data_IF_472171232895
#
_entry.id   IF_472171232895
#
_cell.length_a   1.000
_cell.length_b   1.000
_cell.length_c   1.000
_cell.angle_alpha   90.00
_cell.angle_beta   90.00
_cell.angle_gamma   90.00
#
_symmetry.space_group_name_H-M   'P 1'
#
loop_
_entity.id
_entity.type
_entity.pdbx_description
1 polymer ?
#
# COMPACT_ATOMS: atom_id res chain seq x y z
N UNK A 1 12.04 6.43 16.88
CA UNK A 1 11.32 6.27 15.44
C UNK A 1 10.35 5.68 15.78
N UNK A 2 8.74 6.36 15.81
CA UNK A 2 7.80 5.57 16.52
C UNK A 2 6.99 5.10 14.98
N UNK A 3 7.02 3.89 14.38
CA UNK A 3 6.21 3.72 13.26
C UNK A 3 4.65 3.90 13.06
N UNK A 4 4.07 4.57 12.27
CA UNK A 4 2.80 4.89 12.07
C UNK A 4 2.47 3.85 12.46
N UNK A 5 1.15 4.14 13.28
CA UNK A 5 0.12 2.67 13.33
C UNK A 5 -0.05 1.71 11.91
N UNK A 6 -0.65 3.08 11.20
CA UNK A 6 -0.83 1.85 9.57
C UNK A 6 0.87 1.43 9.26
N UNK A 7 1.12 1.91 9.39
CA UNK A 7 3.20 1.70 8.72
C UNK A 7 3.54 0.41 9.59
N UNK A 8 2.81 -0.56 10.54
CA UNK A 8 3.39 -1.71 11.30
C UNK A 8 2.25 -2.47 10.75
N UNK A 9 1.14 -2.42 10.81
CA UNK A 9 -0.10 -2.88 10.73
C UNK A 9 0.32 -3.60 8.92
N UNK A 10 0.54 -2.46 7.97
CA UNK A 10 1.15 -2.95 6.80
C UNK A 10 2.36 -4.35 6.42
N UNK A 11 3.35 -3.86 7.60
CA UNK A 11 4.30 -4.48 8.04
C UNK A 11 3.83 -6.25 9.02
N UNK A 12 3.13 -6.09 9.26
CA UNK A 12 2.33 -6.98 10.22
C UNK A 12 1.57 -7.96 8.79
N UNK A 13 1.14 -7.36 8.24
CA UNK A 13 0.08 -8.28 7.45
C UNK A 13 1.01 -8.86 5.84
N UNK A 14 2.12 -8.48 5.95
CA UNK A 14 3.60 -8.90 5.07
C UNK A 14 3.51 -7.62 3.82
N UNK A 15 2.76 -6.93 4.35
CA UNK A 15 2.92 -5.90 2.70
C UNK A 15 3.94 -4.62 3.06
N UNK A 16 4.59 -5.12 1.67
CA UNK A 16 5.83 -3.91 1.56
C UNK A 16 5.43 -2.65 1.18
N UNK A 17 6.55 -1.22 1.37
CA UNK A 17 5.86 -0.32 0.88
C UNK A 17 6.46 -0.60 -0.67
N UNK A 18 7.13 -1.25 -1.08
CA UNK A 18 7.26 -1.30 -2.56
C UNK A 18 5.79 -1.96 -3.48
N UNK A 19 5.72 -3.17 -2.68
CA UNK A 19 4.11 -3.71 -2.99
C UNK A 19 3.04 -2.71 -3.07
N UNK A 20 2.38 -2.23 -1.66
CA UNK A 20 1.76 -1.27 -2.05
C UNK A 20 2.13 0.05 -3.18
N UNK A 21 2.87 0.13 -3.47
CA UNK A 21 3.48 1.78 -4.77
C UNK A 21 3.29 1.21 -5.75
N UNK A 22 2.87 -0.53 -5.99
CA UNK A 22 2.42 -1.25 -7.16
C UNK A 22 0.90 -0.86 -7.08
N UNK A 23 0.11 -1.58 -6.15
CA UNK A 23 -1.03 -1.48 -6.15
C UNK A 23 -1.71 -0.37 -6.30
N UNK A 24 -0.92 0.63 -5.74
CA UNK A 24 -1.15 2.33 -5.94
C UNK A 24 -1.32 3.27 -6.71
N UNK A 25 -0.17 2.06 -7.79
CA UNK A 25 0.43 2.68 -9.17
C UNK A 25 1.20 4.16 -8.29
N UNK A 26 1.55 4.82 -7.52
CA UNK A 26 2.59 5.91 -7.29
C UNK A 26 3.69 4.99 -7.08
N UNK A 27 4.75 6.14 -6.66
CA UNK A 27 6.25 5.83 -6.45
C UNK A 27 6.32 5.44 -5.18
N UNK A 28 7.24 4.84 -4.46
CA UNK A 28 7.97 4.19 -3.43
C UNK A 28 7.79 5.16 -2.28
N UNK A 29 8.67 6.01 -2.50
CA UNK A 29 9.00 7.52 -1.85
C UNK A 29 8.04 8.18 -1.58
N UNK A 30 7.07 8.08 -2.02
CA UNK A 30 5.12 8.45 -1.81
C UNK A 30 4.66 8.15 -1.06
N UNK A 31 4.99 6.69 -1.56
CA UNK A 31 4.01 5.88 0.14
C UNK A 31 5.05 5.63 1.62
N UNK A 32 5.95 5.57 1.47
CA UNK A 32 6.39 5.81 2.20
C UNK A 32 6.42 7.79 3.72
N UNK A 33 6.09 8.37 2.22
CA UNK A 33 5.68 9.66 2.74
C UNK A 33 4.48 9.61 3.40
N UNK A 34 3.54 9.35 2.94
CA UNK A 34 2.16 8.92 3.23
C UNK A 34 2.34 8.44 4.39
N UNK A 35 2.40 7.04 4.58
CA UNK A 35 2.51 6.24 5.54
C UNK A 35 3.31 6.74 6.98
N UNK A 36 4.37 7.93 6.74
CA UNK A 36 4.58 8.19 7.93
C UNK A 36 3.91 9.86 8.35
N UNK A 37 2.85 9.53 7.80
CA UNK A 37 1.96 11.19 8.53
C UNK A 37 2.66 12.80 8.35
N UNK A 38 3.18 12.08 6.96
CA UNK A 38 4.06 13.68 6.65
C UNK A 38 2.97 14.76 6.13
N UNK A 39 1.84 14.93 6.14
CA UNK A 39 0.95 15.17 5.55
C UNK A 39 0.02 16.28 6.48
N UNK A 40 -0.62 17.15 6.52
CA UNK A 40 -0.79 17.90 7.77
C UNK A 40 -2.48 17.36 7.39
N UNK A 41 -3.15 16.28 6.33
CA UNK A 41 -4.11 15.97 6.56
C UNK A 41 -4.06 14.75 6.80
N UNK A 42 -3.30 13.90 7.15
CA UNK A 42 -2.83 12.42 7.46
C UNK A 42 -2.37 11.42 6.77
N UNK A 43 -2.56 10.26 6.72
CA UNK A 43 -2.75 9.58 5.72
C UNK A 43 -3.80 9.41 4.81
N UNK A 44 -3.35 9.42 3.40
CA UNK A 44 -4.67 9.15 2.34
C UNK A 44 -5.79 7.99 2.61
N UNK A 45 -7.02 7.66 2.72
CA UNK A 45 -7.95 6.93 3.05
C UNK A 45 -7.89 5.90 2.05
N UNK A 46 -7.08 5.91 0.46
CA UNK A 46 -6.94 4.96 -0.22
C UNK A 46 -6.12 3.64 0.07
N UNK A 47 -5.46 4.88 0.71
CA UNK A 47 -3.71 3.91 0.99
C UNK A 47 -4.24 3.21 2.15
N UNK A 48 -4.97 3.50 3.17
CA UNK A 48 -5.56 2.70 4.31
C UNK A 48 -6.46 1.58 3.75
N UNK A 49 -7.47 2.22 3.06
CA UNK A 49 -8.20 1.04 2.52
C UNK A 49 -7.19 0.15 2.00
N UNK A 50 -6.35 0.24 1.07
CA UNK A 50 -5.58 -0.85 0.71
C UNK A 50 -4.61 -1.89 1.64
N UNK A 51 -4.43 -1.24 2.63
CA UNK A 51 -3.64 -2.27 3.59
C UNK A 51 -4.99 -2.97 4.58
N UNK A 52 -6.15 -2.15 4.81
CA UNK A 52 -7.27 -3.15 5.11
C UNK A 52 -7.51 -4.27 4.31
N UNK A 53 -7.91 -3.91 3.19
CA UNK A 53 -8.52 -4.88 2.06
C UNK A 53 -7.37 -6.21 2.17
N UNK A 54 -6.08 -5.67 1.84
CA UNK A 54 -5.33 -6.90 2.06
C UNK A 54 -4.69 -7.45 3.30
N UNK A 55 -4.94 -6.91 4.55
CA UNK A 55 -5.24 -7.90 5.91
C UNK A 55 -6.29 -8.69 5.76
N UNK A 56 -7.37 -8.71 5.50
CA UNK A 56 -8.54 -9.18 5.49
C UNK A 56 -8.33 -10.79 4.31
N UNK A 57 -7.47 -10.30 3.10
CA UNK A 57 -7.22 -11.31 2.04
C UNK A 57 -6.80 -12.89 2.55
N UNK A 58 -7.01 -13.61 2.05
CA UNK A 58 -5.90 -15.06 1.81
C UNK A 58 -4.25 -14.16 1.30
N UNK A 59 -3.40 -14.93 1.56
CA UNK A 59 -2.29 -15.30 0.75
C UNK A 59 -2.78 -15.44 -0.75
N UNK A 60 -3.48 -16.60 -1.09
CA UNK A 60 -3.95 -16.44 -2.74
C UNK A 60 -4.72 -15.59 -2.79
N UNK A 61 -5.50 -14.94 -2.72
CA UNK A 61 -6.22 -13.98 -3.04
C UNK A 61 -5.29 -12.43 -3.00
N UNK A 62 -3.94 -12.29 -2.29
CA UNK A 62 -3.00 -11.13 -2.31
C UNK A 62 -2.41 -11.10 -3.25
N UNK A 63 -1.80 -12.81 -4.01
CA UNK A 63 -0.80 -13.47 -5.24
C UNK A 63 -1.92 -12.68 -6.24
N UNK A 64 -3.06 -13.46 -6.52
CA UNK A 64 -4.10 -12.74 -7.74
C UNK A 64 -4.21 -11.23 -7.90
N UNK A 65 -4.40 -10.61 -6.76
CA UNK A 65 -4.97 -9.18 -6.71
C UNK A 65 -3.25 -8.41 -7.36
N UNK A 66 -1.51 -8.86 -6.54
CA UNK A 66 -0.67 -8.54 -7.49
C UNK A 66 -0.51 -8.77 -8.53
N UNK A 67 -0.96 -9.92 -9.17
CA UNK A 67 -0.69 -10.59 -10.51
C UNK A 67 -1.63 -9.86 -11.72
N UNK A 68 -3.25 -9.14 -11.09
CA UNK A 68 -3.93 -8.17 -12.13
C UNK A 68 -3.83 -7.27 -12.03
N UNK A 69 -2.52 -6.56 -11.02
CA UNK A 69 -2.13 -5.37 -10.88
C UNK A 69 -0.82 -4.80 -11.63
N UNK A 70 0.29 -6.08 -12.17
CA UNK A 70 0.90 -6.22 -13.04
C UNK A 70 0.50 -6.34 -14.39
N UNK A 71 -0.38 -6.58 -14.54
CA UNK A 71 -1.20 -6.98 -15.64
C UNK A 71 -2.19 -5.46 -15.87
N UNK A 72 -1.98 -4.65 -15.62
CA UNK A 72 -2.66 -3.51 -15.86
C UNK A 72 -1.78 -2.18 -16.64
N UNK A 73 -1.69 -1.98 -17.88
CA UNK A 73 -0.83 -1.22 -18.77
C UNK A 73 -0.99 0.22 -17.63
N UNK A 74 0.18 0.24 -17.31
CA UNK A 74 1.23 1.87 -16.96
C UNK A 74 0.34 2.75 -17.72
N UNK A 75 -1.08 3.53 -17.30
CA UNK A 75 -1.30 4.51 -18.33
C UNK A 75 -0.65 5.51 -17.55
N UNK A 76 0.83 5.90 -19.04
CA UNK A 76 1.41 7.08 -19.55
C UNK A 76 0.48 7.95 -20.36
N UNK A 77 0.04 8.74 -18.93
CA UNK A 77 -0.70 9.95 -19.76
C UNK A 77 0.73 11.19 -19.27
#
# INVERSE_FOLDING_TARGET
>A
MENHPWQKRAKDAGLTQRALAKLLGRPEMTISRQLRGHWQSGIPKHVIAAIVAWDLMSEDQRKEWQRQMDDVPSSKE
#
